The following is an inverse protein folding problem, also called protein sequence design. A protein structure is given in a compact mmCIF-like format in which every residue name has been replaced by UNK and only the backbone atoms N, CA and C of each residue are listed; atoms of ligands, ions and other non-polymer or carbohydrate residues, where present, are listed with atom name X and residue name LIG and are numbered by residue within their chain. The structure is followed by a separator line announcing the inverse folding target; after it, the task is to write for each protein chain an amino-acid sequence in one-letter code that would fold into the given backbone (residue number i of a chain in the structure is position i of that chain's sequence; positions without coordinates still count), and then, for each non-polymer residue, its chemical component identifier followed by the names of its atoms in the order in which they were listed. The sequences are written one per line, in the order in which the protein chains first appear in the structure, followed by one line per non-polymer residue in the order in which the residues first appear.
data_IF_421502689165
#
_entry.id   IF_421502689165
#
_cell.length_a   1.000
_cell.length_b   1.000
_cell.length_c   1.000
_cell.angle_alpha   90.00
_cell.angle_beta   90.00
_cell.angle_gamma   90.00
#
_symmetry.space_group_name_H-M   'P 1'
#
loop_
_entity.id
_entity.type
_entity.pdbx_description
1 polymer ?
#
# COMPACT_ATOMS: atom_id res chain seq x y z
N UNK A 1 -43.11 41.92 61.70
CA UNK A 1 -42.91 40.70 61.31
C UNK A 1 -42.37 40.77 60.28
N UNK A 2 -40.52 41.07 60.42
CA UNK A 2 -39.95 40.13 60.43
C UNK A 2 -39.59 39.26 59.47
N UNK A 3 -38.18 39.24 58.91
CA UNK A 3 -36.71 39.78 59.23
C UNK A 3 -36.49 39.10 58.15
N UNK A 4 -35.19 39.49 57.59
CA UNK A 4 -33.59 39.60 57.77
C UNK A 4 -33.40 40.40 56.21
N UNK A 5 -32.00 41.45 56.24
CA UNK A 5 -31.21 41.36 56.17
C UNK A 5 -30.24 40.11 55.21
N UNK A 6 -29.36 40.97 54.05
CA UNK A 6 -28.07 41.57 54.50
C UNK A 6 -27.59 42.26 53.45
N UNK A 7 -26.73 43.30 53.19
CA UNK A 7 -26.20 44.30 52.41
C UNK A 7 -24.66 43.85 52.29
N UNK A 8 -23.98 44.49 51.77
CA UNK A 8 -22.71 44.93 51.24
C UNK A 8 -22.18 44.32 50.04
N UNK A 9 -21.64 44.94 48.81
CA UNK A 9 -20.66 46.30 48.80
C UNK A 9 -20.39 45.88 47.49
N UNK A 10 -19.89 47.16 46.34
CA UNK A 10 -19.76 47.76 45.90
C UNK A 10 -18.36 47.22 45.92
N UNK A 11 -17.61 46.61 44.76
CA UNK A 11 -16.42 46.42 44.54
C UNK A 11 -16.20 46.64 42.30
N UNK A 12 -16.15 47.52 42.16
CA UNK A 12 -15.23 47.56 40.64
C UNK A 12 -13.84 46.97 41.00
N UNK A 13 -13.40 45.82 40.16
CA UNK A 13 -12.31 45.70 39.74
C UNK A 13 -12.38 44.98 38.12
N UNK A 14 -11.35 45.99 37.67
CA UNK A 14 -10.88 45.61 36.58
C UNK A 14 -10.32 44.27 36.65
N UNK A 15 -10.66 43.35 35.12
CA UNK A 15 -10.04 42.11 35.11
C UNK A 15 -8.80 42.46 34.37
N UNK A 16 -7.61 42.11 34.96
CA UNK A 16 -6.31 41.81 34.35
C UNK A 16 -6.57 41.07 32.88
N UNK A 17 -6.49 41.15 32.15
CA UNK A 17 -6.23 40.24 30.55
C UNK A 17 -5.50 39.54 31.06
N UNK A 18 -5.58 38.21 31.76
CA UNK A 18 -4.42 36.92 31.76
C UNK A 18 -3.92 37.04 30.37
N UNK A 19 -2.51 37.67 30.35
CA UNK A 19 -1.64 37.14 28.76
C UNK A 19 -1.57 35.65 28.64
N UNK A 20 -2.58 35.05 28.03
CA UNK A 20 -2.27 33.40 28.30
C UNK A 20 -0.55 33.58 27.29
N UNK A 21 0.78 33.12 27.92
CA UNK A 21 1.71 32.75 27.60
C UNK A 21 1.48 31.37 26.50
N UNK A 22 1.13 31.79 25.25
CA UNK A 22 1.34 31.23 23.91
C UNK A 22 2.85 30.31 24.44
N UNK A 23 3.12 29.17 24.83
CA UNK A 23 4.06 28.16 24.87
C UNK A 23 4.03 27.60 22.61
N UNK A 24 5.12 28.14 22.31
CA UNK A 24 5.07 27.58 20.93
C UNK A 24 4.62 26.19 20.79
N UNK A 25 3.64 25.79 20.22
CA UNK A 25 3.40 24.93 19.84
C UNK A 25 4.19 24.21 18.10
N UNK A 26 5.18 23.95 18.09
CA UNK A 26 6.35 23.67 17.32
C UNK A 26 4.99 22.44 16.44
N UNK A 27 4.50 23.75 15.58
CA UNK A 27 3.60 22.69 14.74
C UNK A 27 4.44 21.64 13.53
N UNK A 28 4.54 20.53 14.06
CA UNK A 28 5.58 19.61 13.24
C UNK A 28 4.41 19.58 12.22
N UNK A 29 4.63 20.04 10.66
CA UNK A 29 3.84 19.94 9.88
C UNK A 29 3.91 18.13 9.70
N UNK A 30 3.27 17.85 8.98
CA UNK A 30 2.60 16.45 9.00
C UNK A 30 4.04 15.73 7.74
N UNK A 31 4.43 14.37 8.43
CA UNK A 31 5.09 14.00 7.25
C UNK A 31 4.80 13.81 5.97
N UNK A 32 5.51 14.35 5.15
CA UNK A 32 4.86 14.02 3.52
C UNK A 32 5.12 12.22 3.64
N UNK A 33 3.86 11.76 2.14
CA UNK A 33 3.12 10.67 2.36
C UNK A 33 4.47 9.59 2.08
N UNK A 34 5.53 10.22 1.07
CA UNK A 34 6.59 9.52 0.97
C UNK A 34 7.54 8.93 1.83
N UNK A 35 8.13 10.34 2.95
CA UNK A 35 8.43 10.02 4.20
C UNK A 35 8.00 8.58 4.88
N UNK A 36 6.83 8.67 4.89
CA UNK A 36 5.92 7.47 5.75
C UNK A 36 6.63 6.15 4.83
N UNK A 37 6.75 6.27 3.53
CA UNK A 37 6.61 4.96 3.31
C UNK A 37 8.09 4.59 2.73
N UNK A 38 9.06 5.73 3.38
CA UNK A 38 10.71 5.30 3.02
C UNK A 38 11.21 4.91 4.63
N UNK A 39 9.98 5.18 5.65
CA UNK A 39 10.06 5.04 7.03
C UNK A 39 9.72 3.12 6.97
N UNK A 40 8.20 3.23 6.28
CA UNK A 40 8.28 1.59 6.49
C UNK A 40 9.36 0.55 5.68
N UNK A 41 10.05 1.06 4.71
CA UNK A 41 10.92 0.22 3.77
C UNK A 41 12.31 0.47 5.04
N UNK A 42 12.72 1.06 5.68
CA UNK A 42 13.73 0.87 7.06
C UNK A 42 13.23 0.03 7.60
N UNK A 43 11.81 -0.01 8.45
CA UNK A 43 11.35 -0.77 9.24
C UNK A 43 11.72 -2.36 8.91
N UNK A 44 11.07 -2.05 7.68
CA UNK A 44 10.76 -3.90 7.22
C UNK A 44 12.61 -4.40 6.60
N UNK A 45 13.53 -3.52 6.25
CA UNK A 45 14.43 -3.99 6.06
C UNK A 45 15.46 -4.37 7.09
N UNK A 46 15.15 -3.84 8.31
CA UNK A 46 15.88 -4.21 9.71
C UNK A 46 15.22 -5.16 10.51
N UNK A 47 14.67 -6.14 10.17
CA UNK A 47 13.83 -7.96 10.45
C UNK A 47 14.59 -8.58 9.24
N UNK A 48 15.07 -8.44 8.41
CA UNK A 48 15.55 -9.54 7.46
C UNK A 48 14.75 -10.46 6.73
N UNK A 49 13.20 -10.05 6.80
CA UNK A 49 12.01 -10.80 6.32
C UNK A 49 12.07 -10.57 4.90
N UNK A 50 12.23 -9.71 4.60
CA UNK A 50 12.26 -9.29 3.14
C UNK A 50 13.25 -9.45 2.49
N UNK A 51 14.54 -9.69 2.85
CA UNK A 51 15.68 -10.50 1.96
C UNK A 51 15.56 -11.98 1.90
N UNK A 52 14.73 -12.49 2.78
CA UNK A 52 14.24 -14.05 2.81
C UNK A 52 13.06 -13.97 1.66
N UNK A 53 12.20 -13.52 1.50
CA UNK A 53 10.90 -12.89 0.50
C UNK A 53 11.47 -12.81 -1.02
N UNK A 54 12.37 -11.64 -0.89
CA UNK A 54 13.22 -11.50 -1.88
C UNK A 54 13.81 -12.35 -2.66
N UNK A 55 14.22 -13.32 -1.82
CA UNK A 55 15.45 -14.53 -2.30
C UNK A 55 14.60 -15.82 -3.18
N UNK A 56 13.15 -16.06 -2.79
CA UNK A 56 11.91 -16.86 -2.76
C UNK A 56 11.74 -15.99 -4.17
N UNK A 57 11.02 -14.94 -4.67
CA UNK A 57 11.05 -14.47 -5.38
C UNK A 57 11.80 -14.56 -6.63
N UNK A 58 13.44 -13.94 -6.49
CA UNK A 58 14.26 -14.59 -7.35
C UNK A 58 14.03 -16.03 -8.18
N UNK A 59 14.50 -16.82 -7.06
CA UNK A 59 14.59 -18.28 -7.09
C UNK A 59 13.55 -18.54 -8.22
N UNK A 60 11.87 -18.46 -7.58
CA UNK A 60 11.11 -18.86 -8.84
C UNK A 60 10.87 -17.80 -10.21
N UNK A 61 11.64 -16.78 -10.51
CA UNK A 61 11.91 -16.15 -11.87
C UNK A 61 13.03 -16.49 -12.13
N UNK A 62 14.21 -17.39 -11.56
CA UNK A 62 15.17 -18.49 -12.32
C UNK A 62 14.53 -19.66 -12.67
N UNK A 63 13.68 -20.20 -11.74
CA UNK A 63 13.23 -21.28 -12.21
C UNK A 63 12.11 -21.35 -13.09
N UNK A 64 11.41 -20.26 -13.84
CA UNK A 64 10.49 -19.91 -14.90
C UNK A 64 11.14 -19.40 -15.85
N UNK A 65 12.66 -19.03 -16.03
CA UNK A 65 13.12 -18.59 -16.65
C UNK A 65 13.01 -16.96 -17.47
N UNK A 66 12.31 -16.44 -16.41
CA UNK A 66 11.87 -15.14 -16.87
C UNK A 66 12.99 -13.91 -16.72
N UNK A 67 13.37 -13.65 -17.86
CA UNK A 67 14.33 -12.32 -18.15
C UNK A 67 12.90 -11.28 -18.26
N UNK A 68 13.59 -10.32 -17.29
CA UNK A 68 12.73 -9.07 -17.63
C UNK A 68 11.07 -8.47 -17.23
N UNK A 69 10.75 -9.21 -16.27
CA UNK A 69 9.24 -9.07 -16.02
C UNK A 69 8.47 -8.15 -15.70
N UNK A 70 7.37 -7.67 -16.64
CA UNK A 70 6.56 -6.26 -16.08
C UNK A 70 6.08 -7.05 -14.80
N UNK A 71 5.39 -5.42 -13.95
CA UNK A 71 4.82 -5.60 -12.60
C UNK A 71 3.80 -5.14 -12.68
N UNK A 72 2.35 -6.02 -12.25
CA UNK A 72 0.89 -5.48 -11.92
C UNK A 72 0.86 -6.07 -10.46
N UNK A 73 0.65 -4.75 -10.23
CA UNK A 73 0.24 -4.37 -8.55
C UNK A 73 -1.59 -4.19 -8.65
N UNK A 74 -2.25 -5.49 -8.25
CA UNK A 74 -3.29 -5.16 -8.14
C UNK A 74 -4.34 -5.09 -5.77
N UNK A 75 -4.70 -4.41 -6.17
CA UNK A 75 -5.41 -4.43 -4.44
C UNK A 75 -4.30 -4.32 -3.34
N UNK A 76 -3.48 -3.14 -3.54
CA UNK A 76 -2.52 -2.61 -2.75
C UNK A 76 -2.95 -1.99 -1.26
N UNK A 77 -4.16 -1.20 -1.70
CA UNK A 77 -5.11 -0.31 -0.95
C UNK A 77 -4.04 0.96 -0.98
N UNK A 78 -4.84 1.81 -0.07
CA UNK A 78 -4.29 2.85 -0.28
C UNK A 78 -3.54 3.67 0.83
N UNK A 79 -2.00 3.74 0.25
CA UNK A 79 -1.04 4.05 1.11
C UNK A 79 -1.24 5.93 1.90
N UNK A 80 -2.43 6.26 1.30
CA UNK A 80 -2.43 7.87 2.53
C UNK A 80 -3.23 7.45 3.71
N UNK A 81 -3.89 6.50 3.74
CA UNK A 81 -4.83 5.97 4.92
C UNK A 81 -4.35 4.98 5.14
N UNK A 82 -3.20 3.82 4.71
CA UNK A 82 -3.12 2.93 5.72
C UNK A 82 -1.40 2.67 5.53
N UNK A 83 -0.73 1.88 7.14
CA UNK A 83 -0.01 1.56 7.18
C UNK A 83 0.46 0.03 6.05
N UNK A 84 -0.35 -0.88 6.36
CA UNK A 84 -0.04 -1.90 5.71
C UNK A 84 0.11 -1.63 4.12
N UNK A 85 -0.88 -0.63 3.50
CA UNK A 85 -0.52 0.22 1.96
C UNK A 85 0.37 0.28 1.99
N UNK A 86 1.20 1.36 2.87
CA UNK A 86 2.43 1.83 2.47
C UNK A 86 3.58 0.52 2.75
N UNK A 87 3.77 -0.61 3.65
CA UNK A 87 4.33 -1.64 3.61
C UNK A 87 4.34 -2.32 2.62
N UNK A 88 3.39 -2.71 2.11
CA UNK A 88 3.09 -3.90 0.86
C UNK A 88 4.17 -2.17 -0.36
N UNK A 89 3.64 -1.18 -0.38
CA UNK A 89 4.25 -0.63 -1.58
C UNK A 89 5.60 -0.43 -1.45
N UNK A 90 6.28 -0.24 -0.08
CA UNK A 90 7.55 -0.63 0.30
C UNK A 90 8.41 -1.90 -0.28
N UNK A 91 7.56 -2.86 0.39
CA UNK A 91 8.24 -4.02 0.05
C UNK A 91 7.98 -4.37 -1.88
N UNK A 92 7.49 -4.08 -2.39
CA UNK A 92 6.96 -3.63 -3.82
C UNK A 92 8.50 -2.76 -4.46
N UNK A 93 8.54 -1.80 -3.98
CA UNK A 93 10.08 -1.14 -4.38
C UNK A 93 11.44 -1.57 -4.03
N UNK A 94 11.17 -2.33 -3.11
CA UNK A 94 12.52 -3.07 -2.56
C UNK A 94 12.85 -4.40 -3.76
N UNK A 95 11.68 -4.88 -4.03
CA UNK A 95 11.57 -5.70 -4.82
C UNK A 95 12.11 -5.98 -6.13
N UNK A 96 11.08 -4.29 -6.76
CA UNK A 96 11.67 -4.20 -8.01
C UNK A 96 13.07 -3.34 -8.24
N UNK A 97 13.60 -2.78 -6.79
CA UNK A 97 15.08 -2.68 -6.89
C UNK A 97 16.00 -3.67 -6.72
N UNK A 98 15.98 -4.78 -6.12
CA UNK A 98 16.60 -5.70 -6.15
C UNK A 98 16.39 -7.08 -7.31
N UNK A 99 15.08 -7.08 -8.16
CA UNK A 99 15.03 -7.72 -9.43
C UNK A 99 15.43 -6.97 -10.88
N UNK A 100 15.96 -5.34 -10.63
CA UNK A 100 16.55 -4.63 -11.76
C UNK A 100 15.28 -4.33 -12.25
N UNK A 101 14.20 -4.20 -11.87
CA UNK A 101 12.84 -3.83 -12.68
C UNK A 101 12.59 -2.33 -12.65
N UNK A 102 12.73 -1.51 -13.52
CA UNK A 102 12.19 0.14 -13.92
C UNK A 102 10.67 0.13 -13.38
N UNK A 103 10.62 1.13 -12.92
CA UNK A 103 9.27 1.86 -12.24
C UNK A 103 8.55 2.02 -12.99
N UNK A 104 8.84 1.91 -14.40
CA UNK A 104 8.19 2.34 -15.32
C UNK A 104 7.51 1.36 -16.48
N UNK A 105 7.92 -0.34 -15.71
CA UNK A 105 7.36 -1.42 -15.96
C UNK A 105 6.52 -1.97 -14.81
N UNK A 106 6.24 -1.31 -14.15
CA UNK A 106 5.06 -1.12 -12.87
C UNK A 106 4.07 -0.19 -12.91
N UNK A 107 2.85 -1.09 -12.61
CA UNK A 107 1.45 -0.81 -12.90
C UNK A 107 0.71 -1.04 -12.11
N UNK A 108 -0.07 0.12 -11.32
CA UNK A 108 -0.79 -0.54 -9.87
C UNK A 108 -2.24 0.09 -10.04
N UNK A 109 -2.87 -0.95 -9.52
CA UNK A 109 -4.22 -0.23 -9.14
C UNK A 109 -4.96 -0.36 -7.84
N UNK A 110 -5.61 -0.18 -7.38
CA UNK A 110 -6.52 -0.13 -6.27
C UNK A 110 -7.92 0.50 -6.70
N UNK A 111 -8.96 -0.04 -6.38
CA UNK A 111 -10.34 0.81 -6.51
C UNK A 111 -10.39 2.36 -5.25
N UNK A 112 -9.68 1.84 -3.94
CA UNK A 112 -9.59 3.00 -3.13
C UNK A 112 -8.85 3.89 -3.19
N UNK A 113 -7.78 3.70 -4.11
CA UNK A 113 -6.89 5.06 -4.36
C UNK A 113 -7.65 6.48 -4.51
N UNK A 114 -6.81 6.96 -3.67
CA UNK A 114 -6.95 8.45 -3.37
C UNK A 114 -5.94 9.43 -4.75
N UNK A 115 -6.61 10.74 -4.99
CA UNK A 115 -5.72 11.14 -5.44
C UNK A 115 -4.09 11.50 -5.20
N UNK A 116 -3.91 11.29 -3.92
CA UNK A 116 -2.58 11.90 -3.09
C UNK A 116 -1.58 10.19 -3.19
N UNK A 117 -2.55 9.00 -3.36
CA UNK A 117 -2.02 7.80 -4.21
C UNK A 117 -1.50 7.82 -5.31
N UNK A 118 -1.96 7.94 -6.05
CA UNK A 118 -1.50 8.41 -7.33
C UNK A 118 -0.33 9.62 -7.58
N UNK A 119 -0.50 10.33 -6.90
CA UNK A 119 0.58 11.86 -6.96
C UNK A 119 2.22 11.31 -6.43
N UNK A 120 1.81 9.97 -5.22
CA UNK A 120 2.65 9.26 -4.93
C UNK A 120 3.57 8.41 -5.80
N UNK A 121 2.64 7.62 -6.53
CA UNK A 121 2.84 6.45 -7.42
C UNK A 121 3.99 7.07 -8.63
N UNK A 122 3.21 8.04 -9.11
CA UNK A 122 3.54 8.94 -10.10
C UNK A 122 5.15 9.65 -10.03
N UNK A 123 5.59 10.23 -8.71
CA UNK A 123 6.86 10.38 -7.52
C UNK A 123 7.50 9.15 -7.66
N UNK A 124 7.51 7.63 -7.97
CA UNK A 124 7.98 6.72 -7.69
C UNK A 124 8.50 6.59 -9.12
N UNK A 125 7.93 6.87 -10.39
CA UNK A 125 7.76 6.75 -11.85
C UNK A 125 6.81 5.44 -11.86
N UNK A 126 6.03 4.96 -11.38
CA UNK A 126 5.05 3.87 -11.05
C UNK A 126 3.99 4.47 -12.35
N UNK A 127 2.92 3.32 -12.96
CA UNK A 127 2.08 4.14 -13.14
C UNK A 127 0.50 3.00 -12.90
N UNK A 128 -0.10 4.07 -12.63
CA UNK A 128 -1.32 4.06 -12.13
C UNK A 128 -2.15 3.77 -13.37
N UNK A 129 -2.90 2.56 -13.77
CA UNK A 129 -3.98 1.85 -13.92
C UNK A 129 -5.25 2.87 -14.03
N UNK A 130 -6.15 3.64 -15.36
CA UNK A 130 -7.44 3.88 -15.07
C UNK A 130 -8.51 2.48 -14.94
N UNK A 131 -9.22 2.72 -14.21
CA UNK A 131 -10.04 1.69 -13.75
C UNK A 131 -10.88 1.41 -15.46
N UNK A 132 -10.83 1.72 -16.15
CA UNK A 132 -11.41 0.93 -17.43
C UNK A 132 -10.20 -0.34 -18.14
N UNK A 133 -8.90 0.08 -17.98
CA UNK A 133 -7.98 -0.79 -17.78
C UNK A 133 -7.97 -1.93 -16.87
N UNK A 134 -8.13 -1.59 -15.95
CA UNK A 134 -8.25 -2.86 -14.46
C UNK A 134 -9.70 -3.58 -14.60
N UNK A 135 -10.45 -2.84 -15.35
CA UNK A 135 -12.09 -3.63 -15.33
C UNK A 135 -11.64 -4.90 -16.22
N UNK A 136 -10.58 -4.56 -17.55
CA UNK A 136 -10.42 -5.48 -18.24
C UNK A 136 -9.56 -6.66 -17.92
N UNK A 137 -8.53 -6.68 -16.78
CA UNK A 137 -7.94 -7.35 -16.17
C UNK A 137 -9.07 -8.23 -14.86
N UNK A 138 -9.82 -7.42 -14.25
CA UNK A 138 -10.77 -7.93 -13.24
C UNK A 138 -12.10 -8.96 -13.67
N UNK A 139 -12.17 -8.16 -15.18
CA UNK A 139 -13.67 -9.06 -14.71
C UNK A 139 -14.17 -9.46 -16.82
N UNK A 140 -13.02 -8.50 -17.16
CA UNK A 140 -13.80 -9.38 -19.13
C UNK A 140 -13.07 -11.06 -19.09
N UNK A 141 -11.68 -11.55 -18.44
CA UNK A 141 -11.12 -12.39 -18.55
C UNK A 141 -10.51 -13.07 -19.79
N UNK A 142 -10.52 -11.93 -20.88
CA UNK A 142 -10.27 -11.86 -22.14
C UNK A 142 -8.98 -11.39 -22.46
N UNK A 143 -8.19 -10.73 -21.59
CA UNK A 143 -7.04 -9.95 -21.36
C UNK A 143 -6.08 -10.46 -20.79
N UNK A 144 -5.24 -11.72 -21.30
CA UNK A 144 -4.23 -12.12 -20.87
C UNK A 144 -2.76 -11.60 -20.81
N UNK A 145 -2.09 -11.78 -19.93
CA UNK A 145 -0.43 -11.06 -19.69
C UNK A 145 0.11 -11.74 -21.28
N UNK A 146 -0.01 -10.73 -21.63
CA UNK A 146 1.46 -10.85 -22.59
C UNK A 146 2.27 -11.01 -23.14
N UNK A 147 3.70 -10.66 -21.76
CA UNK A 147 4.63 -10.45 -21.54
C UNK A 147 4.50 -11.18 -20.07
N UNK A 148 5.85 -12.04 -19.80
CA UNK A 148 6.46 -12.42 -18.38
C UNK A 148 5.59 -11.49 -17.40
N UNK A 149 5.41 -11.41 -16.10
CA UNK A 149 4.54 -10.90 -15.46
C UNK A 149 4.82 -11.17 -14.37
N UNK A 150 4.85 -10.40 -13.08
CA UNK A 150 4.75 -10.35 -11.88
C UNK A 150 3.32 -9.71 -11.76
N UNK A 151 2.85 -10.71 -10.66
CA UNK A 151 1.20 -10.38 -10.21
C UNK A 151 1.34 -9.77 -8.77
N UNK A 152 1.25 -8.99 -8.33
CA UNK A 152 1.65 -8.39 -7.28
C UNK A 152 0.34 -8.29 -6.43
N UNK A 153 -0.56 -8.90 -5.68
CA UNK A 153 -1.90 -9.30 -5.18
C UNK A 153 -1.72 -9.43 -3.82
N UNK A 154 -1.56 -8.43 -3.03
CA UNK A 154 -1.16 -8.61 -1.62
C UNK A 154 -3.02 -8.58 -0.82
N UNK A 155 -3.88 -7.92 -0.90
CA UNK A 155 -4.85 -7.70 -0.25
C UNK A 155 -6.21 -7.64 -1.98
N UNK A 156 -6.05 -8.65 -2.39
CA UNK A 156 -7.16 -8.99 -3.64
C UNK A 156 -8.04 -10.07 -3.22
N UNK A 157 -9.52 -10.18 -3.16
CA UNK A 157 -10.53 -10.95 -3.14
C UNK A 157 -10.25 -11.96 -4.02
N UNK A 158 -10.37 -13.55 -3.85
CA UNK A 158 -10.72 -14.65 -4.36
C UNK A 158 -10.97 -14.59 -5.68
N UNK A 159 -12.05 -13.73 -6.53
CA UNK A 159 -12.79 -13.22 -7.25
C UNK A 159 -11.58 -13.03 -8.31
N UNK A 160 -10.85 -11.89 -7.94
CA UNK A 160 -10.15 -11.47 -8.69
C UNK A 160 -8.66 -12.58 -9.15
N UNK A 161 -8.55 -13.59 -7.98
CA UNK A 161 -7.46 -14.26 -8.89
C UNK A 161 -8.03 -15.48 -9.86
N UNK A 162 -9.40 -15.85 -9.65
CA UNK A 162 -10.40 -16.70 -10.72
C UNK A 162 -10.57 -16.24 -11.64
N UNK A 163 -10.97 -15.01 -11.64
CA UNK A 163 -11.01 -13.92 -13.24
C UNK A 163 -9.52 -14.00 -14.13
N UNK A 164 -8.18 -13.61 -13.24
CA UNK A 164 -7.20 -13.26 -13.69
C UNK A 164 -6.63 -14.98 -14.76
N UNK A 165 -6.81 -15.90 -13.31
CA UNK A 165 -6.46 -17.23 -13.43
C UNK A 165 -7.23 -18.12 -14.95
N UNK A 166 -8.30 -17.89 -15.23
CA UNK A 166 -9.38 -18.05 -15.96
C UNK A 166 -8.86 -17.25 -17.76
N UNK A 167 -8.84 -16.40 -17.51
CA UNK A 167 -8.35 -15.27 -18.47
C UNK A 167 -7.25 -15.83 -19.31
N UNK A 168 -5.88 -16.51 -18.21
CA UNK A 168 -4.72 -17.22 -19.06
C UNK A 168 -4.74 -18.43 -18.72
N UNK A 169 -5.80 -19.31 -18.80
CA UNK A 169 -6.02 -20.91 -18.66
C UNK A 169 -5.44 -21.64 -19.94
N UNK A 170 -4.48 -21.57 -19.88
CA UNK A 170 -3.37 -22.33 -20.82
C UNK A 170 -2.11 -22.71 -20.11
N UNK A 171 -1.42 -23.95 -20.67
CA UNK A 171 0.18 -23.62 -19.84
C UNK A 171 1.20 -22.71 -20.26
N UNK A 172 1.09 -22.47 -21.58
CA UNK A 172 2.09 -21.51 -22.00
C UNK A 172 1.56 -19.85 -21.50
N UNK A 173 0.09 -19.01 -21.04
CA UNK A 173 -0.22 -18.40 -20.58
C UNK A 173 0.25 -18.39 -19.09
N UNK A 174 -0.04 -19.29 -18.48
CA UNK A 174 0.47 -19.62 -16.93
C UNK A 174 1.51 -19.73 -16.76
N UNK A 175 2.59 -20.10 -17.50
CA UNK A 175 3.92 -20.36 -17.37
C UNK A 175 4.72 -18.87 -17.49
N UNK A 176 3.87 -17.60 -17.77
CA UNK A 176 4.46 -16.44 -17.69
C UNK A 176 3.56 -15.52 -16.59
N UNK A 177 3.22 -15.83 -15.48
CA UNK A 177 2.91 -15.31 -14.63
C UNK A 177 3.73 -15.79 -13.49
N UNK A 178 4.20 -14.74 -12.40
CA UNK A 178 4.10 -15.33 -10.93
C UNK A 178 3.71 -14.30 -10.27
N UNK A 179 2.94 -15.36 -9.27
CA UNK A 179 1.96 -14.81 -8.22
C UNK A 179 2.74 -14.53 -6.94
N UNK A 180 2.71 -12.98 -6.97
CA UNK A 180 3.32 -12.65 -5.25
C UNK A 180 2.30 -12.09 -4.60
N UNK A 181 1.75 -12.91 -4.05
CA UNK A 181 0.27 -12.20 -3.12
C UNK A 181 0.45 -13.02 -1.37
N UNK A 182 -0.32 -12.49 -0.75
CA UNK A 182 -0.95 -13.08 0.84
C UNK A 182 -1.26 -14.28 0.38
N UNK A 183 -1.45 -15.28 1.32
CA UNK A 183 -1.53 -16.70 1.11
C UNK A 183 -2.95 -17.03 0.74
N UNK A 184 -2.85 -17.68 0.08
CA UNK A 184 -5.08 -18.04 -0.05
C UNK A 184 -5.25 -18.53 0.94
N UNK A 185 -4.65 -19.09 1.75
CA UNK A 185 -5.07 -19.70 3.18
C UNK A 185 -5.32 -18.48 4.00
N UNK A 186 -4.91 -17.54 4.28
CA UNK A 186 -5.64 -16.97 5.13
C UNK A 186 -7.51 -16.10 4.97
N UNK A 187 -7.50 -16.73 3.77
CA UNK A 187 -8.84 -17.20 3.69
C UNK A 187 -9.28 -18.56 4.42
N UNK A 188 -9.20 -19.59 4.31
CA UNK A 188 -9.32 -20.88 4.43
C UNK A 188 -9.35 -21.15 6.17
N UNK A 189 -7.86 -20.87 6.98
CA UNK A 189 -7.41 -20.89 8.45
C UNK A 189 -6.09 -21.17 8.64
N UNK A 190 -5.97 -20.26 10.25
CA UNK A 190 -4.83 -19.92 10.97
C UNK A 190 -3.75 -21.37 10.57
N UNK A 191 -2.74 -21.03 11.12
CA UNK A 191 -1.20 -21.95 10.74
C UNK A 191 0.15 -21.69 9.70
N UNK A 192 1.07 -20.93 10.10
CA UNK A 192 2.27 -20.84 9.20
C UNK A 192 2.80 -21.68 8.45
N UNK A 193 3.25 -22.17 6.93
CA UNK A 193 4.12 -20.67 6.05
C UNK A 193 4.76 -21.50 5.28
N UNK A 194 4.75 -21.73 3.78
CA UNK A 194 5.68 -21.55 2.63
C UNK A 194 5.07 -20.95 1.30
N UNK A 195 5.66 -20.59 0.87
CA UNK A 195 5.29 -19.72 -0.62
C UNK A 195 6.06 -20.46 -1.49
N UNK A 196 5.68 -20.45 -2.47
CA UNK A 196 6.22 -20.88 -3.77
C UNK A 196 5.10 -19.93 -5.05
#
# INVERSE_FOLDING_TARGET
MEDTSFAYSQATTRARTRKKNRRGNDRHEPPLLKDLVDRCKTDIESNGWITTCLGLVQDALRKTNMSCPDVLCLGLGSPSSSREARAQLAFLISSCTVLGIAPSDVSVYDPVFTDADKVLFQSFGMRCLPDTASLLFCYDGKHGVERPTILYMPHCDLKLYENIIGANWSEEQLARIIFVANRFSDYTDKYVCTII
#
